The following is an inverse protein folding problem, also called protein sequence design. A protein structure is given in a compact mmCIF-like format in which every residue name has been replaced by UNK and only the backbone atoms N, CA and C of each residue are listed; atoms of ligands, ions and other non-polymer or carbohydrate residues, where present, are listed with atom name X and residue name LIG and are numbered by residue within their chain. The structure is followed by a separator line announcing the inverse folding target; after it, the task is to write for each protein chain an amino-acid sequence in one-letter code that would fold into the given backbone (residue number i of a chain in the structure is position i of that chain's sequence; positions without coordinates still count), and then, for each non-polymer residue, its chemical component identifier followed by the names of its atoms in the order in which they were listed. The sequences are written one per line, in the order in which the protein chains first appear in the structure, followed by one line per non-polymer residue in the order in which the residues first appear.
data_IF_688602596869
#
_entry.id   IF_688602596869
#
_cell.length_a   1.000
_cell.length_b   1.000
_cell.length_c   1.000
_cell.angle_alpha   90.00
_cell.angle_beta   90.00
_cell.angle_gamma   90.00
#
_symmetry.space_group_name_H-M   'P 1'
#
loop_
_entity.id
_entity.type
_entity.pdbx_description
1 polymer ?
#
# COMPACT_ATOMS: atom_id res chain seq x y z
N UNK A 1 -40.31 -4.91 -7.12
CA UNK A 1 -39.29 -4.30 -8.16
C UNK A 1 -38.23 -3.54 -7.42
N UNK A 2 -38.57 -3.23 -6.36
CA UNK A 2 -37.46 -1.89 -6.02
C UNK A 2 -36.62 -2.24 -4.89
N UNK A 3 -36.99 -3.11 -4.26
CA UNK A 3 -35.81 -4.02 -3.08
C UNK A 3 -34.58 -4.45 -3.89
N UNK A 4 -35.12 -5.44 -4.84
CA UNK A 4 -33.90 -5.58 -5.71
C UNK A 4 -32.93 -4.88 -6.22
N UNK A 5 -33.10 -4.11 -6.91
CA UNK A 5 -32.68 -2.70 -7.26
C UNK A 5 -31.92 -1.90 -6.03
N UNK A 6 -32.31 -1.95 -5.14
CA UNK A 6 -31.83 -1.03 -4.12
C UNK A 6 -30.92 -2.04 -3.44
N UNK A 7 -30.68 -3.49 -3.63
CA UNK A 7 -29.75 -4.28 -3.09
C UNK A 7 -28.34 -4.34 -3.57
N UNK A 8 -28.49 -4.34 -5.53
CA UNK A 8 -27.77 -4.22 -6.29
C UNK A 8 -27.33 -2.93 -6.30
N UNK A 9 -27.59 -1.89 -5.89
CA UNK A 9 -27.01 -0.35 -5.62
C UNK A 9 -26.06 -0.15 -4.75
N UNK A 10 -26.69 -1.33 -3.49
CA UNK A 10 -25.65 -0.85 -2.30
C UNK A 10 -25.03 -1.76 -2.62
N UNK A 11 -24.52 -2.81 -3.32
CA UNK A 11 -23.73 -3.83 -3.44
C UNK A 11 -22.54 -3.62 -4.97
N UNK A 12 -23.10 -2.47 -5.75
CA UNK A 12 -22.23 -1.68 -5.73
C UNK A 12 -21.63 -0.49 -5.44
N UNK A 13 -22.49 -0.01 -4.74
CA UNK A 13 -21.73 0.92 -3.93
C UNK A 13 -20.44 0.70 -2.86
N UNK A 14 -20.47 -0.78 -2.33
CA UNK A 14 -20.07 -1.44 -1.62
C UNK A 14 -18.50 -1.79 -2.42
N UNK A 15 -18.39 -2.13 -3.78
CA UNK A 15 -17.30 -2.49 -4.61
C UNK A 15 -17.15 -1.12 -4.51
N UNK A 16 -17.47 0.01 -4.96
CA UNK A 16 -17.00 1.12 -5.51
C UNK A 16 -16.13 1.73 -4.28
N UNK A 17 -16.45 1.28 -2.91
CA UNK A 17 -15.94 1.93 -1.64
C UNK A 17 -14.75 1.20 -1.53
N UNK A 18 -14.31 0.17 -1.71
CA UNK A 18 -13.36 -0.85 -1.85
C UNK A 18 -13.80 -2.32 -1.30
N UNK A 19 -14.59 -3.04 -1.06
CA UNK A 19 -15.16 -4.17 -0.42
C UNK A 19 -14.39 -4.90 -1.70
N UNK A 20 -14.31 -6.19 -1.12
CA UNK A 20 -13.68 -7.08 -1.56
C UNK A 20 -14.30 -8.00 -3.05
N UNK A 21 -14.11 -7.94 -4.23
CA UNK A 21 -15.12 -8.14 -5.46
C UNK A 21 -15.49 -9.54 -5.38
N UNK A 22 -16.01 -10.27 -4.09
CA UNK A 22 -16.24 -11.52 -4.09
C UNK A 22 -17.67 -12.06 -5.17
N UNK A 23 -17.94 -13.38 -5.42
CA UNK A 23 -18.24 -14.17 -5.96
C UNK A 23 -20.00 -13.55 -5.73
N UNK A 24 -20.28 -13.34 -4.33
CA UNK A 24 -22.00 -13.27 -3.80
C UNK A 24 -21.60 -11.50 -3.97
N UNK A 25 -21.25 -10.77 -3.43
CA UNK A 25 -21.21 -9.11 -3.84
C UNK A 25 -21.65 -9.75 -5.80
N UNK A 26 -20.69 -9.91 -6.15
CA UNK A 26 -20.41 -9.72 -7.66
C UNK A 26 -21.86 -10.22 -8.29
N UNK A 27 -22.93 -11.03 -7.62
CA UNK A 27 -23.88 -11.55 -8.34
C UNK A 27 -25.01 -10.64 -7.20
N UNK A 28 -25.20 -10.26 -6.42
CA UNK A 28 -25.98 -9.30 -5.63
C UNK A 28 -25.67 -8.02 -6.62
N UNK A 29 -24.34 -7.56 -6.73
CA UNK A 29 -24.21 -6.30 -8.13
C UNK A 29 -25.20 -6.30 -9.24
N UNK A 30 -24.75 -7.54 -9.95
CA UNK A 30 -25.38 -8.03 -11.33
C UNK A 30 -26.93 -8.30 -11.52
N UNK A 31 -27.43 -8.72 -10.00
CA UNK A 31 -28.72 -9.30 -10.25
C UNK A 31 -28.71 -10.78 -10.46
N UNK A 32 -27.58 -11.49 -10.32
CA UNK A 32 -27.77 -12.85 -10.87
C UNK A 32 -27.33 -13.73 -9.23
N UNK A 33 -27.24 -15.17 -10.02
CA UNK A 33 -27.34 -15.92 -8.80
C UNK A 33 -25.89 -16.76 -8.66
N UNK A 34 -25.13 -16.61 -7.27
CA UNK A 34 -24.04 -16.51 -7.49
C UNK A 34 -23.34 -17.89 -8.16
N UNK A 35 -24.06 -18.86 -8.09
CA UNK A 35 -23.49 -20.40 -8.87
C UNK A 35 -23.43 -20.18 -10.16
N UNK A 36 -24.36 -19.23 -10.89
CA UNK A 36 -24.50 -19.27 -12.39
C UNK A 36 -23.14 -18.25 -12.80
N UNK A 37 -22.87 -17.38 -12.06
CA UNK A 37 -21.52 -16.26 -11.88
C UNK A 37 -19.99 -17.55 -11.96
N UNK A 38 -20.45 -18.40 -10.68
CA UNK A 38 -19.10 -19.17 -10.51
C UNK A 38 -18.94 -20.22 -11.58
N UNK A 39 -19.83 -20.71 -12.22
CA UNK A 39 -19.95 -21.61 -13.09
C UNK A 39 -19.37 -21.04 -14.90
N UNK A 40 -19.61 -19.84 -14.84
CA UNK A 40 -20.02 -18.43 -16.43
C UNK A 40 -17.89 -18.39 -15.73
N UNK A 41 -17.63 -18.33 -14.74
CA UNK A 41 -15.96 -17.92 -14.53
C UNK A 41 -15.40 -19.06 -14.72
N UNK A 42 -15.79 -20.19 -14.01
CA UNK A 42 -15.02 -21.52 -14.30
C UNK A 42 -14.94 -21.83 -15.92
N UNK A 43 -15.66 -21.78 -16.74
CA UNK A 43 -16.20 -21.94 -18.10
C UNK A 43 -15.22 -20.88 -18.94
N UNK A 44 -15.07 -19.86 -18.37
CA UNK A 44 -13.90 -18.43 -19.42
C UNK A 44 -12.82 -18.52 -18.40
N UNK A 45 -12.71 -19.23 -17.42
CA UNK A 45 -11.03 -19.41 -16.81
C UNK A 45 -11.32 -17.65 -16.53
N UNK A 46 -11.79 -17.08 -15.60
CA UNK A 46 -11.56 -15.56 -15.05
C UNK A 46 -11.08 -16.08 -13.89
N UNK A 47 -9.80 -15.35 -13.91
CA UNK A 47 -8.90 -15.17 -12.47
C UNK A 47 -9.69 -14.30 -11.71
N UNK A 48 -9.59 -14.78 -10.46
CA UNK A 48 -9.59 -13.87 -9.33
C UNK A 48 -8.07 -13.33 -9.72
N UNK A 49 -7.60 -11.73 -9.71
CA UNK A 49 -6.24 -11.30 -9.49
C UNK A 49 -5.86 -12.42 -8.50
N UNK A 50 -4.98 -12.12 -8.44
CA UNK A 50 -3.81 -13.20 -6.77
C UNK A 50 -4.64 -12.04 -6.37
N UNK A 51 -4.64 -11.82 -5.13
CA UNK A 51 -4.21 -10.71 -4.06
C UNK A 51 -2.55 -10.47 -4.29
N UNK A 52 -2.17 -9.58 -5.40
CA UNK A 52 -1.64 -8.39 -5.32
C UNK A 52 -2.26 -7.58 -3.96
N UNK A 53 -1.73 -7.47 -2.66
CA UNK A 53 -2.39 -6.80 -1.64
C UNK A 53 -3.13 -5.97 -2.33
N UNK A 54 -4.09 -6.01 -1.55
CA UNK A 54 -4.54 -4.31 -1.51
C UNK A 54 -3.95 -4.13 -0.76
N UNK A 55 -2.80 -3.48 -1.26
CA UNK A 55 -1.88 -2.32 -1.54
C UNK A 55 -2.69 -1.11 -1.82
N UNK A 56 -4.43 -1.16 -2.11
CA UNK A 56 -4.71 0.02 -1.47
C UNK A 56 -4.49 0.20 0.00
N UNK A 57 -3.49 1.35 0.36
CA UNK A 57 -2.59 1.49 1.14
C UNK A 57 -3.52 1.44 2.37
N UNK A 58 -2.76 0.69 3.50
CA UNK A 58 -3.58 0.60 4.39
C UNK A 58 -4.56 1.48 5.29
N UNK A 59 -3.41 2.97 5.38
CA UNK A 59 -3.89 3.92 5.56
C UNK A 59 -5.06 4.19 4.55
N UNK A 60 -4.89 4.03 3.55
CA UNK A 60 -6.31 4.93 2.77
C UNK A 60 -7.54 3.76 2.71
N UNK A 61 -7.52 2.20 3.39
CA UNK A 61 -8.52 1.79 3.55
C UNK A 61 -8.75 1.88 5.31
N UNK A 62 -7.74 2.22 6.15
CA UNK A 62 -8.23 2.57 6.95
C UNK A 62 -8.99 4.33 7.78
N UNK A 63 -8.63 5.40 6.20
CA UNK A 63 -9.26 6.00 6.15
C UNK A 63 -10.75 5.78 5.30
N UNK A 64 -10.62 4.99 4.03
CA UNK A 64 -12.48 4.82 4.20
C UNK A 64 -13.35 4.19 5.53
N UNK A 65 -12.59 3.12 5.71
CA UNK A 65 -13.17 3.11 7.46
C UNK A 65 -13.73 3.78 8.02
N UNK A 66 -12.54 5.07 8.46
CA UNK A 66 -13.41 6.03 9.47
C UNK A 66 -13.48 6.95 8.87
N UNK A 67 -13.91 7.54 7.08
CA UNK A 67 -15.14 8.26 6.31
C UNK A 67 -16.79 7.74 6.34
N UNK A 68 -16.54 5.84 6.95
CA UNK A 68 -17.93 5.70 6.49
C UNK A 68 -18.11 5.47 7.92
N UNK A 69 -17.54 5.51 9.33
CA UNK A 69 -17.99 5.28 10.76
C UNK A 69 -18.23 6.81 11.24
N UNK A 70 -17.50 7.93 10.71
CA UNK A 70 -18.26 9.43 10.80
C UNK A 70 -19.56 9.16 10.00
N UNK A 71 -19.38 9.15 8.76
CA UNK A 71 -20.62 9.48 8.20
C UNK A 71 -22.16 8.55 8.70
N UNK A 72 -22.00 7.06 9.62
CA UNK A 72 -23.10 7.04 10.35
C UNK A 72 -23.04 7.58 11.22
N UNK A 73 -22.13 8.20 12.28
CA UNK A 73 -21.78 8.64 13.39
C UNK A 73 -23.13 10.32 13.18
N UNK A 74 -23.14 10.86 12.19
CA UNK A 74 -23.75 11.97 11.50
C UNK A 74 -25.00 12.03 11.61
N UNK A 75 -25.11 10.79 10.61
CA UNK A 75 -26.73 10.32 10.39
C UNK A 75 -27.65 9.64 11.23
N UNK A 76 -26.81 8.93 12.72
CA UNK A 76 -27.08 8.75 13.95
C UNK A 76 -27.89 9.65 14.76
N UNK A 77 -26.73 11.01 14.54
CA UNK A 77 -26.69 11.99 15.60
C UNK A 77 -27.93 12.95 14.95
N UNK A 78 -27.95 13.55 13.50
CA UNK A 78 -28.93 14.10 13.20
C UNK A 78 -30.45 13.42 12.99
N UNK A 79 -30.23 12.18 13.04
CA UNK A 79 -31.85 11.37 13.20
C UNK A 79 -32.62 11.79 14.85
N UNK A 80 -30.89 11.55 15.61
CA UNK A 80 -31.55 12.13 17.07
C UNK A 80 -31.90 13.56 17.70
N UNK A 81 -31.23 14.23 16.66
CA UNK A 81 -31.82 15.96 16.48
C UNK A 81 -33.15 16.27 15.95
N UNK A 82 -33.15 15.35 14.95
CA UNK A 82 -34.72 15.48 14.49
C UNK A 82 -35.46 15.04 14.60
N UNK A 83 -35.78 13.69 15.72
CA UNK A 83 -36.62 13.64 16.54
C UNK A 83 -36.56 13.61 17.90
N UNK A 84 -35.35 14.75 18.84
CA UNK A 84 -35.22 14.91 19.84
C UNK A 84 -34.96 14.09 21.25
N UNK A 85 -34.97 13.18 20.29
CA UNK A 85 -34.53 11.66 21.50
C UNK A 85 -33.68 10.88 21.04
N UNK A 86 -32.83 11.14 21.48
CA UNK A 86 -31.48 10.11 21.61
C UNK A 86 -31.88 8.98 23.27
N UNK A 87 -32.15 7.95 22.60
CA UNK A 87 -32.40 6.43 23.63
C UNK A 87 -30.99 6.31 23.70
N UNK A 88 -30.44 5.58 25.36
CA UNK A 88 -29.58 5.20 25.79
C UNK A 88 -28.63 4.33 25.07
N UNK A 89 -29.86 3.32 24.21
CA UNK A 89 -28.65 2.47 22.90
C UNK A 89 -27.91 3.05 22.23
N UNK A 90 -28.57 4.46 21.63
CA UNK A 90 -28.08 4.84 20.45
C UNK A 90 -27.09 6.07 21.05
N UNK A 91 -26.87 6.74 22.50
CA UNK A 91 -25.77 7.15 23.12
C UNK A 91 -24.44 6.21 23.12
N UNK A 92 -25.17 4.83 23.72
CA UNK A 92 -24.23 3.79 24.02
C UNK A 92 -23.43 3.31 22.72
N UNK A 93 -23.97 3.44 21.01
CA UNK A 93 -23.41 3.11 19.63
C UNK A 93 -22.82 4.13 19.70
N UNK A 94 -22.73 5.55 19.93
CA UNK A 94 -22.13 6.22 19.19
C UNK A 94 -21.03 6.39 19.60
N UNK A 95 -21.06 6.33 21.46
CA UNK A 95 -19.80 6.65 22.33
C UNK A 95 -18.59 5.14 21.89
N UNK A 96 -19.34 4.34 21.19
CA UNK A 96 -18.41 2.88 20.78
C UNK A 96 -18.07 3.89 19.47
N UNK A 97 -18.72 3.98 18.65
CA UNK A 97 -18.17 4.49 17.17
C UNK A 97 -16.48 5.78 17.74
N UNK A 98 -17.22 6.85 18.45
CA UNK A 98 -16.29 7.76 18.49
C UNK A 98 -14.96 7.16 19.36
N UNK A 99 -14.81 5.62 20.02
CA UNK A 99 -13.30 4.87 20.73
C UNK A 99 -12.95 4.32 18.73
N UNK A 100 -13.34 4.06 18.44
CA UNK A 100 -13.48 2.97 16.95
C UNK A 100 -12.86 3.91 16.49
N UNK A 101 -13.14 5.44 16.26
CA UNK A 101 -12.55 6.17 15.05
C UNK A 101 -10.94 6.95 15.84
N UNK A 102 -11.23 7.17 16.99
CA UNK A 102 -9.82 6.84 17.41
C UNK A 102 -8.73 5.91 17.81
N UNK A 103 -8.84 4.98 18.22
CA UNK A 103 -8.17 3.97 18.00
C UNK A 103 -8.01 3.99 16.44
N UNK A 104 -8.85 3.90 15.51
CA UNK A 104 -8.08 3.52 13.82
C UNK A 104 -7.54 4.66 13.23
N UNK A 105 -7.55 6.05 14.29
CA UNK A 105 -6.31 7.09 14.16
C UNK A 105 -4.94 7.24 14.99
N UNK A 106 -5.18 6.13 16.13
CA UNK A 106 -3.94 5.94 16.69
C UNK A 106 -2.69 4.48 15.75
N UNK A 107 -3.45 3.79 15.33
CA UNK A 107 -3.05 2.93 14.26
C UNK A 107 -2.39 3.67 13.63
N UNK A 108 -3.19 4.32 12.27
CA UNK A 108 -2.45 5.05 11.11
C UNK A 108 -1.50 5.94 11.15
N UNK A 109 -1.50 6.21 12.59
CA UNK A 109 0.11 7.42 12.71
C UNK A 109 1.07 6.44 12.78
N UNK A 110 1.15 5.30 14.04
CA UNK A 110 2.14 4.38 13.72
C UNK A 110 2.71 3.95 12.47
N UNK A 111 2.13 3.58 11.61
CA UNK A 111 2.28 3.48 10.32
C UNK A 111 3.09 4.23 9.38
N UNK A 112 2.66 5.25 9.00
CA UNK A 112 3.33 6.54 8.91
C UNK A 112 4.98 6.78 9.59
N UNK A 113 4.83 7.08 10.76
CA UNK A 113 5.90 7.07 11.47
C UNK A 113 7.15 5.80 11.38
N UNK A 114 6.79 4.88 11.15
CA UNK A 114 7.45 3.86 10.61
C UNK A 114 8.28 3.66 9.19
N UNK A 115 7.09 4.37 8.33
CA UNK A 115 7.75 4.36 6.88
C UNK A 115 8.75 5.53 6.51
N UNK A 116 8.34 6.68 7.44
CA UNK A 116 9.16 7.96 7.17
C UNK A 116 10.57 7.37 7.74
N UNK A 117 10.76 6.48 9.00
CA UNK A 117 11.85 6.37 9.54
C UNK A 117 12.76 4.81 9.19
N UNK A 118 11.86 3.79 8.08
CA UNK A 118 12.54 3.29 6.97
C UNK A 118 13.13 4.70 6.08
N UNK A 119 12.52 5.27 5.75
CA UNK A 119 13.37 6.01 4.37
C UNK A 119 14.39 6.78 4.95
N UNK A 120 14.04 7.31 5.73
CA UNK A 120 15.59 7.97 6.38
C UNK A 120 16.58 6.43 6.75
N UNK A 121 16.54 5.74 6.78
CA UNK A 121 17.48 4.89 7.09
C UNK A 121 18.16 4.50 5.61
N UNK A 122 17.04 4.37 4.80
CA UNK A 122 17.77 3.83 3.20
C UNK A 122 18.11 5.25 2.29
N UNK A 123 17.86 6.11 2.67
CA UNK A 123 18.39 7.43 2.45
C UNK A 123 20.04 7.67 3.13
N UNK A 124 20.32 7.22 4.48
CA UNK A 124 21.36 7.24 5.09
C UNK A 124 22.27 5.74 4.21
N UNK A 125 22.02 4.55 4.24
CA UNK A 125 21.83 3.54 3.46
C UNK A 125 22.70 3.82 2.00
N UNK A 126 21.89 4.57 1.02
CA UNK A 126 22.22 5.23 0.08
C UNK A 126 23.46 6.08 -0.10
N UNK A 127 23.53 7.04 0.91
CA UNK A 127 24.36 7.89 1.14
C UNK A 127 26.32 7.40 2.06
N UNK A 128 26.01 5.83 2.48
CA UNK A 128 27.21 5.28 2.77
C UNK A 128 27.56 4.55 1.80
N UNK A 129 26.72 4.00 0.92
CA UNK A 129 26.61 3.22 -0.14
C UNK A 129 28.00 4.47 -1.04
N UNK A 130 27.31 5.46 -1.85
CA UNK A 130 27.59 6.30 -2.41
C UNK A 130 29.31 6.70 -1.73
N UNK A 131 29.23 6.73 -0.86
CA UNK A 131 30.89 6.98 -0.01
C UNK A 131 31.60 6.00 -0.37
N UNK A 132 31.50 4.46 -0.08
CA UNK A 132 32.27 3.53 -0.57
C UNK A 132 32.57 3.16 -1.96
N UNK A 133 31.62 3.34 -2.86
CA UNK A 133 31.30 3.15 -4.21
C UNK A 133 33.15 4.94 -4.64
N UNK A 134 32.78 5.33 -4.38
CA UNK A 134 33.65 6.83 -4.35
C UNK A 134 35.01 6.40 -4.48
N UNK A 135 34.85 5.80 -2.98
CA UNK A 135 36.45 5.77 -2.18
C UNK A 135 36.72 4.08 -3.22
N UNK A 136 35.91 2.95 -3.90
CA UNK A 136 36.13 1.88 -4.73
C UNK A 136 37.15 2.23 -5.98
N UNK A 137 36.47 3.63 -6.66
CA UNK A 137 36.82 4.22 -7.90
C UNK A 137 38.76 5.06 -7.46
N UNK A 138 38.70 5.72 -6.70
CA UNK A 138 39.58 6.22 -6.49
C UNK A 138 40.71 5.26 -5.96
N UNK A 139 40.45 4.38 -5.20
CA UNK A 139 41.57 2.94 -4.85
C UNK A 139 41.96 2.42 -6.32
N UNK A 140 40.89 2.30 -7.40
CA UNK A 140 41.18 1.67 -8.65
C UNK A 140 42.48 2.50 -9.66
N UNK A 141 42.14 3.89 -9.47
CA UNK A 141 42.93 4.28 -10.24
C UNK A 141 44.10 5.28 -10.02
N UNK A 142 44.45 5.02 -8.62
CA UNK A 142 45.62 4.39 -7.75
C UNK A 142 46.25 3.39 -8.15
N UNK A 143 45.65 1.92 -8.22
CA UNK A 143 46.23 1.29 -8.64
C UNK A 143 46.33 0.66 -10.01
N UNK A 144 45.49 1.27 -11.21
CA UNK A 144 46.04 1.15 -11.84
C UNK A 144 46.90 2.22 -12.69
N UNK A 145 47.34 3.16 -11.87
CA UNK A 145 48.33 4.19 -12.22
C UNK A 145 49.97 3.62 -11.36
N UNK A 146 49.57 2.83 -10.51
CA UNK A 146 50.90 2.06 -10.40
C UNK A 146 51.37 1.07 -10.83
N UNK A 147 50.19 0.45 -11.39
CA UNK A 147 50.46 -0.59 -12.49
C UNK A 147 51.01 -0.22 -14.01
N UNK A 148 50.67 0.78 -14.45
CA UNK A 148 50.75 1.35 -15.57
C UNK A 148 52.48 2.38 -15.75
N UNK A 149 53.14 2.65 -14.40
CA UNK A 149 54.14 3.34 -14.01
C UNK A 149 54.96 1.79 -13.85
N UNK A 150 54.64 1.23 -13.10
CA UNK A 150 55.34 -0.21 -13.15
C UNK A 150 55.52 -0.91 -14.65
N UNK A 151 54.50 -1.21 -15.48
CA UNK A 151 54.63 -1.71 -16.66
C UNK A 151 55.96 -0.41 -18.03
N UNK A 152 55.45 0.31 -17.60
CA UNK A 152 56.41 1.55 -18.27
C UNK A 152 58.16 1.54 -17.70
N UNK A 153 58.07 1.14 -17.24
CA UNK A 153 59.24 0.86 -16.47
C UNK A 153 60.34 -0.29 -16.35
N UNK A 154 58.65 -1.45 -16.89
CA UNK A 154 59.95 -2.88 -16.93
C UNK A 154 60.09 -3.17 -18.97
N UNK A 155 59.42 -1.91 -19.10
CA UNK A 155 59.46 -2.05 -21.06
C UNK A 155 60.58 -1.24 -21.00
N UNK A 156 60.89 -0.11 -20.34
CA UNK A 156 62.38 0.85 -20.54
C UNK A 156 63.34 0.15 -20.76
N UNK A 157 63.19 -0.98 -19.74
CA UNK A 157 64.73 -1.40 -18.90
C UNK A 157 64.71 -2.46 -20.45
N UNK A 158 63.78 -2.99 -20.74
CA UNK A 158 63.92 -4.41 -22.29
C UNK A 158 64.53 -4.03 -23.55
N UNK A 159 64.05 -2.29 -23.18
CA UNK A 159 65.12 -2.02 -24.85
C UNK A 159 66.32 -1.49 -24.72
N UNK A 160 66.24 -1.28 -23.43
CA UNK A 160 68.06 -0.80 -23.01
C UNK A 160 68.69 -2.41 -23.17
N UNK A 161 68.03 -3.20 -22.93
CA UNK A 161 68.88 -4.64 -22.95
C UNK A 161 69.09 -5.57 -24.16
N UNK A 162 68.97 -4.87 -25.43
CA UNK A 162 68.83 -5.90 -26.37
C UNK A 162 69.63 -4.89 -27.24
N UNK A 163 70.47 -4.51 -27.55
CA UNK A 163 71.82 -3.50 -27.70
C UNK A 163 73.08 -3.92 -27.68
N UNK A 164 73.45 -5.01 -27.66
CA UNK A 164 74.79 -5.69 -27.85
C UNK A 164 74.86 -6.28 -28.74
#
# INVERSE_FOLDING_TARGET
MGESASIALAALRALYEGAPATFDMLALAAGRSEARLRATADREGWRTPEPVAHAADPEARLSLLSDRLIGELEKVSSEGEETGAYDKVSLDALAAMLRMVEKLGEMGRGTQSAREEQMRSDEEMAAALARIDARILELAEDLAGRLATQMGVDKSAEEAGTGD
#
